data_IF_403065330923
#
_entry.id   IF_403065330923
#
_cell.length_a   1.000
_cell.length_b   1.000
_cell.length_c   1.000
_cell.angle_alpha   90.00
_cell.angle_beta   90.00
_cell.angle_gamma   90.00
#
_symmetry.space_group_name_H-M   'P 1'
#
loop_
_entity.id
_entity.type
_entity.pdbx_description
1 polymer ?
#
# COMPACT_ATOMS: atom_id res chain seq x y z
N UNK A 1 0.60 -28.90 -6.30
CA UNK A 1 -1.13 -28.56 -7.15
C UNK A 1 -0.81 -28.06 -8.02
N UNK A 2 -1.30 -28.59 -9.25
CA UNK A 2 -1.87 -28.21 -10.95
C UNK A 2 -1.80 -26.54 -10.82
N UNK A 3 -1.24 -25.62 -11.77
CA UNK A 3 -1.45 -23.99 -11.56
C UNK A 3 -2.73 -23.97 -11.75
N UNK A 4 -3.10 -24.50 -12.59
CA UNK A 4 -5.14 -24.66 -12.62
C UNK A 4 -5.90 -24.65 -11.62
N UNK A 5 -5.19 -24.72 -11.03
CA UNK A 5 -5.96 -25.30 -9.31
C UNK A 5 -5.74 -24.20 -8.66
N UNK A 6 -4.82 -23.81 -8.50
CA UNK A 6 -4.09 -22.66 -7.83
C UNK A 6 -5.04 -20.95 -8.47
N UNK A 7 -5.48 -21.20 -9.82
CA UNK A 7 -5.81 -19.82 -10.45
C UNK A 7 -7.10 -20.19 -9.93
N UNK A 8 -7.79 -21.08 -10.02
CA UNK A 8 -9.24 -21.78 -9.84
C UNK A 8 -9.44 -21.43 -8.46
N UNK A 9 -9.10 -21.51 -7.31
CA UNK A 9 -8.93 -21.36 -5.87
C UNK A 9 -8.49 -19.60 -5.58
N UNK A 10 -7.96 -19.59 -6.29
CA UNK A 10 -7.76 -17.70 -6.10
C UNK A 10 -9.12 -17.00 -6.25
N UNK A 11 -9.64 -17.33 -7.59
CA UNK A 11 -10.69 -16.53 -8.24
C UNK A 11 -11.96 -16.80 -7.46
N UNK A 12 -12.01 -18.05 -7.46
CA UNK A 12 -13.27 -18.40 -6.19
C UNK A 12 -12.77 -17.43 -5.01
N UNK A 13 -12.09 -17.73 -4.55
CA UNK A 13 -11.96 -16.57 -3.12
C UNK A 13 -11.79 -15.33 -3.48
N UNK A 14 -11.89 -14.68 -4.42
CA UNK A 14 -11.99 -13.27 -5.14
C UNK A 14 -13.88 -13.21 -4.62
N UNK A 15 -14.12 -14.10 -5.89
CA UNK A 15 -15.48 -14.01 -5.94
C UNK A 15 -16.38 -13.89 -4.59
N UNK A 16 -15.96 -14.75 -3.30
CA UNK A 16 -16.21 -14.84 -1.80
C UNK A 16 -15.98 -13.97 -1.56
N UNK A 17 -14.85 -12.78 -1.85
CA UNK A 17 -14.85 -11.81 -0.93
C UNK A 17 -15.59 -10.57 -1.54
N UNK A 18 -15.62 -10.71 -2.62
CA UNK A 18 -16.88 -9.62 -2.84
C UNK A 18 -18.32 -10.02 -2.40
N UNK A 19 -18.36 -10.96 -2.44
CA UNK A 19 -20.02 -11.69 -1.69
C UNK A 19 -20.06 -11.28 -0.44
N UNK A 20 -18.95 -11.54 0.50
CA UNK A 20 -18.47 -10.88 1.65
C UNK A 20 -18.89 -9.35 2.28
N UNK A 21 -17.93 -9.26 0.83
CA UNK A 21 -18.27 -7.70 1.19
C UNK A 21 -18.88 -6.48 0.76
N UNK A 22 -20.49 -7.48 0.43
CA UNK A 22 -22.11 -6.88 0.38
C UNK A 22 -22.41 -7.26 1.59
N UNK A 23 -22.47 -8.34 2.40
CA UNK A 23 -23.39 -8.93 3.30
C UNK A 23 -22.82 -7.87 4.51
N UNK A 24 -21.30 -7.78 4.38
CA UNK A 24 -20.75 -7.08 5.65
C UNK A 24 -21.88 -5.10 5.58
N UNK A 25 -22.08 -4.95 6.76
CA UNK A 25 -22.84 -3.64 7.22
C UNK A 25 -21.39 -2.71 7.07
N UNK A 26 -20.30 -3.54 7.42
CA UNK A 26 -19.56 -2.18 7.34
C UNK A 26 -18.59 -1.86 6.01
N UNK A 27 -18.74 -0.71 5.44
CA UNK A 27 -18.42 -0.68 4.10
C UNK A 27 -16.42 -0.90 4.43
N UNK A 28 -15.84 -2.11 3.92
CA UNK A 28 -14.37 -1.75 3.82
C UNK A 28 -14.05 -1.82 2.23
N UNK A 29 -12.91 -1.40 1.57
CA UNK A 29 -12.27 -1.02 0.90
C UNK A 29 -12.03 -2.46 -0.04
N UNK A 30 -12.99 -2.78 -1.00
CA UNK A 30 -12.29 -4.61 -1.47
C UNK A 30 -10.49 -4.79 -1.63
N UNK A 31 -9.73 -3.70 -1.73
CA UNK A 31 -8.40 -3.89 -1.23
C UNK A 31 -8.15 -4.66 -0.31
N UNK A 32 -8.75 -4.42 0.64
CA UNK A 32 -7.94 -4.64 2.33
C UNK A 32 -8.47 -5.94 2.25
N UNK A 33 -9.82 -6.17 2.12
CA UNK A 33 -10.30 -7.71 1.84
C UNK A 33 -9.41 -8.76 1.23
N UNK A 34 -8.82 -7.99 0.19
CA UNK A 34 -8.32 -9.09 -0.69
C UNK A 34 -7.15 -9.23 -0.48
N UNK A 35 -5.91 -8.40 0.22
CA UNK A 35 -5.10 -8.35 0.95
C UNK A 35 -4.91 -9.85 1.85
N UNK A 36 -6.04 -9.42 2.88
CA UNK A 36 -6.39 -10.21 4.08
C UNK A 36 -6.69 -11.59 3.59
N UNK A 37 -7.03 -11.63 2.55
CA UNK A 37 -7.66 -13.55 2.07
C UNK A 37 -6.72 -13.66 1.56
N UNK A 38 -5.50 -13.05 0.63
CA UNK A 38 -4.57 -13.47 0.05
C UNK A 38 -3.33 -14.05 0.87
N UNK A 39 -3.03 -13.28 2.26
CA UNK A 39 -2.29 -13.00 3.54
C UNK A 39 -2.61 -14.43 3.95
N UNK A 40 -4.02 -15.05 4.32
CA UNK A 40 -4.50 -16.13 4.82
C UNK A 40 -4.38 -17.25 3.87
N UNK A 41 -4.58 -16.93 2.80
CA UNK A 41 -4.19 -18.34 2.09
C UNK A 41 -2.50 -18.60 1.97
N UNK A 42 -2.08 -17.68 2.12
CA UNK A 42 -0.18 -17.59 1.57
C UNK A 42 0.35 -18.79 2.84
N UNK A 43 -0.84 -18.64 4.13
CA UNK A 43 -0.26 -19.66 5.27
C UNK A 43 -0.57 -21.39 4.53
N UNK A 44 -1.57 -21.19 3.94
CA UNK A 44 -1.70 -22.83 3.60
C UNK A 44 -0.82 -23.10 2.21
N UNK A 45 0.18 -22.60 2.45
CA UNK A 45 1.40 -22.89 1.11
C UNK A 45 1.24 -22.55 -0.10
N UNK A 46 0.09 -21.69 -0.53
CA UNK A 46 -0.37 -20.53 -1.74
C UNK A 46 0.52 -19.35 -1.35
N UNK A 47 2.03 -19.80 -2.30
CA UNK A 47 2.66 -19.01 -2.15
C UNK A 47 3.15 -18.24 -3.80
N UNK A 48 2.76 -16.79 -4.09
CA UNK A 48 2.85 -15.93 -5.42
C UNK A 48 3.50 -15.06 -5.07
N UNK A 49 4.57 -14.67 -5.68
CA UNK A 49 5.51 -13.68 -5.77
C UNK A 49 4.68 -12.30 -6.38
N UNK A 50 4.22 -11.68 -5.77
CA UNK A 50 3.80 -9.88 -6.11
C UNK A 50 4.36 -9.13 -5.90
N UNK A 51 3.98 -8.44 -7.54
CA UNK A 51 5.45 -7.61 -7.82
C UNK A 51 4.75 -6.08 -7.52
N UNK A 52 5.26 -5.75 -6.77
CA UNK A 52 4.56 -4.52 -5.73
C UNK A 52 4.39 -3.18 -7.23
N UNK A 53 5.76 -3.04 -7.59
CA UNK A 53 5.64 -2.12 -8.73
C UNK A 53 4.48 -2.30 -9.91
N UNK A 54 4.14 -3.34 -10.26
CA UNK A 54 3.08 -3.70 -11.36
C UNK A 54 1.72 -3.12 -10.64
N UNK A 55 1.55 -3.70 -9.36
CA UNK A 55 0.17 -3.22 -8.84
C UNK A 55 0.26 -1.73 -8.97
N UNK A 56 1.57 -0.33 -8.20
CA UNK A 56 1.65 0.60 -7.80
C UNK A 56 1.49 1.33 -9.48
N UNK A 57 2.17 0.88 -10.20
CA UNK A 57 2.10 0.98 -11.96
C UNK A 57 0.28 1.26 -12.22
N UNK A 58 -0.27 -0.36 -12.06
CA UNK A 58 -1.65 -0.53 -12.33
C UNK A 58 -2.82 0.26 -11.91
N UNK A 59 -2.76 -0.03 -10.45
CA UNK A 59 -3.76 1.24 -9.62
C UNK A 59 -3.46 2.75 -9.30
N UNK A 60 -2.34 2.94 -8.53
CA UNK A 60 -2.33 4.39 -8.64
C UNK A 60 -2.36 5.38 -9.20
N UNK A 61 -1.97 5.29 -10.59
CA UNK A 61 -1.83 6.64 -11.54
C UNK A 61 -3.67 6.36 -12.13
N UNK A 62 -4.67 5.25 -12.29
CA UNK A 62 -5.92 5.96 -12.61
C UNK A 62 -6.65 5.96 -11.78
N UNK A 63 -6.45 5.53 -10.18
CA UNK A 63 -6.82 6.14 -8.95
C UNK A 63 -7.15 7.43 -9.18
N UNK A 64 -5.58 7.96 -8.92
CA UNK A 64 -5.13 9.79 -9.17
C UNK A 64 -5.95 10.25 -9.70
N UNK A 65 -6.15 9.82 -11.71
CA UNK A 65 -6.66 10.61 -12.72
C UNK A 65 -8.39 10.28 -12.05
N UNK A 66 -8.72 9.26 -11.41
CA UNK A 66 -10.25 9.39 -10.93
C UNK A 66 -10.33 10.34 -10.36
N UNK A 67 -9.76 10.08 -8.57
CA UNK A 67 -10.12 10.95 -7.79
C UNK A 67 -9.50 12.69 -8.34
N UNK A 68 -8.44 13.22 -9.02
CA UNK A 68 -8.61 14.19 -9.58
C UNK A 68 -9.43 14.90 -10.79
N UNK A 69 -10.21 14.15 -11.86
CA UNK A 69 -11.30 14.56 -12.84
C UNK A 69 -12.55 14.88 -11.41
N UNK A 70 -12.90 14.46 -10.46
CA UNK A 70 -13.68 14.55 -9.70
C UNK A 70 -13.53 15.75 -8.62
N UNK A 71 -12.49 16.81 -9.13
CA UNK A 71 -12.76 17.99 -8.37
C UNK A 71 -13.09 19.15 -9.43
N UNK A 72 -13.93 19.52 -9.20
CA UNK A 72 -13.85 21.12 -9.78
C UNK A 72 -13.10 22.28 -9.64
N UNK A 73 -12.55 22.58 -10.90
CA UNK A 73 -11.82 23.59 -10.72
C UNK A 73 -12.02 24.82 -9.74
N UNK A 74 -13.07 25.29 -9.48
CA UNK A 74 -13.41 26.18 -9.45
C UNK A 74 -13.43 26.40 -7.66
N UNK A 75 -14.24 25.32 -7.30
CA UNK A 75 -13.52 25.10 -5.57
C UNK A 75 -11.98 24.93 -5.57
N UNK A 76 -10.85 24.35 -6.23
CA UNK A 76 -9.65 24.33 -5.85
C UNK A 76 -9.16 25.82 -5.80
N UNK A 77 -9.69 26.54 -7.06
CA UNK A 77 -9.23 27.90 -6.77
C UNK A 77 -9.56 28.76 -5.83
N UNK A 78 -10.46 28.52 -5.30
CA UNK A 78 -11.14 29.38 -3.92
C UNK A 78 -10.53 28.86 -2.95
N UNK A 79 -9.89 27.39 -2.75
CA UNK A 79 -9.46 27.21 -1.24
C UNK A 79 -8.06 26.73 -1.69
N UNK A 80 -7.42 27.43 -3.18
CA UNK A 80 -5.93 27.28 -2.90
C UNK A 80 -5.13 27.47 -2.04
N UNK A 81 -5.13 28.59 -1.40
CA UNK A 81 -4.50 28.79 -0.07
C UNK A 81 -4.11 28.04 0.83
N UNK A 82 -5.48 27.58 1.80
CA UNK A 82 -5.38 26.77 3.11
C UNK A 82 -5.21 25.20 2.09
N UNK A 83 -5.13 24.79 0.77
CA UNK A 83 -5.07 23.62 0.48
C UNK A 83 -3.58 23.44 0.73
N UNK A 84 -2.76 24.40 -0.05
CA UNK A 84 -1.07 24.46 -0.11
C UNK A 84 -0.60 24.45 1.08
N UNK A 85 -1.44 25.47 1.98
CA UNK A 85 -0.81 25.41 3.40
C UNK A 85 -0.90 23.76 4.05
N UNK A 86 -2.18 23.05 3.99
CA UNK A 86 -2.17 21.52 4.60
C UNK A 86 -1.03 20.78 3.39
N UNK A 87 -1.14 20.62 2.38
CA UNK A 87 -0.52 19.62 1.62
C UNK A 87 0.75 19.82 1.65
N UNK A 88 1.42 21.08 1.46
CA UNK A 88 2.64 21.00 1.82
C UNK A 88 3.23 21.14 3.70
N UNK A 89 2.63 22.13 4.18
CA UNK A 89 3.19 21.96 5.43
C UNK A 89 2.48 21.33 6.30
N UNK A 90 1.91 20.51 6.11
CA UNK A 90 1.09 19.63 7.23
C UNK A 90 1.87 17.91 6.70
N UNK A 91 2.35 18.00 4.97
CA UNK A 91 3.23 16.50 4.45
C UNK A 91 4.77 16.82 5.25
N UNK A 92 5.09 18.26 5.56
CA UNK A 92 6.52 18.38 5.81
C UNK A 92 6.50 17.76 6.94
N UNK A 93 5.59 18.56 8.23
CA UNK A 93 5.59 18.36 9.54
C UNK A 93 5.30 16.82 9.63
N UNK A 94 4.68 15.64 9.32
CA UNK A 94 4.54 14.69 9.42
C UNK A 94 5.70 13.34 8.58
N UNK A 95 6.05 14.15 7.75
CA UNK A 95 7.01 13.52 7.40
C UNK A 95 8.47 13.69 8.21
N UNK A 96 8.84 14.95 8.76
CA UNK A 96 9.74 14.58 9.65
C UNK A 96 8.94 14.08 11.46
N UNK A 97 8.38 14.29 11.14
CA UNK A 97 7.68 13.85 12.82
C UNK A 97 7.78 11.90 12.96
N UNK A 98 7.44 11.56 11.70
CA UNK A 98 7.46 10.37 11.31
C UNK A 98 8.48 9.76 11.39
N UNK A 99 9.20 10.51 10.66
CA UNK A 99 11.05 9.88 10.40
C UNK A 99 11.87 10.16 11.53
N UNK A 100 11.39 11.44 12.60
CA UNK A 100 12.06 11.00 13.39
C UNK A 100 11.17 10.27 14.49
N UNK A 101 10.53 9.64 14.23
CA UNK A 101 9.31 8.75 15.83
C UNK A 101 10.40 7.12 14.80
N UNK A 102 10.39 6.91 13.88
CA UNK A 102 10.62 5.82 13.60
C UNK A 102 12.29 5.26 13.49
N UNK A 103 13.24 6.42 13.76
CA UNK A 103 14.64 6.92 13.71
C UNK A 103 14.81 6.15 15.58
N UNK A 104 13.71 6.69 16.11
CA UNK A 104 14.05 6.58 17.83
C UNK A 104 13.36 5.23 17.77
N UNK A 105 12.38 4.72 17.34
CA UNK A 105 11.81 3.12 17.26
C UNK A 105 13.14 2.38 16.88
N UNK A 106 13.90 2.41 15.53
CA UNK A 106 14.49 1.58 15.19
C UNK A 106 15.88 2.09 15.00
N UNK A 107 16.88 2.19 15.81
CA UNK A 107 18.29 3.16 16.36
C UNK A 107 19.16 3.02 15.65
N UNK A 108 19.12 1.31 14.58
CA UNK A 108 19.98 0.95 13.76
C UNK A 108 20.08 1.34 12.51
N UNK A 109 18.62 2.00 11.95
CA UNK A 109 19.04 2.54 10.68
C UNK A 109 19.20 3.85 10.60
N UNK A 110 21.12 4.37 10.93
CA UNK A 110 21.42 5.36 10.62
C UNK A 110 20.76 6.21 9.44
N UNK A 111 21.10 7.60 9.42
CA UNK A 111 20.27 8.49 9.09
C UNK A 111 20.86 8.33 7.11
N UNK A 112 19.35 8.28 6.53
CA UNK A 112 19.67 8.50 5.22
C UNK A 112 20.58 9.09 4.44
N UNK A 113 21.02 10.51 4.70
CA UNK A 113 21.89 11.59 4.28
C UNK A 113 23.07 11.32 4.01
N UNK A 114 23.29 10.28 4.61
CA UNK A 114 25.13 10.51 4.17
C UNK A 114 25.49 9.05 3.45
N UNK A 115 25.33 9.27 2.45
CA UNK A 115 26.41 8.36 1.21
C UNK A 115 25.72 6.59 1.36
N UNK A 116 26.05 6.12 0.24
CA UNK A 116 25.28 5.35 -0.74
C UNK A 116 24.92 3.75 -0.36
N UNK A 117 24.68 3.28 1.10
CA UNK A 117 24.17 2.40 1.74
C UNK A 117 22.83 1.96 2.28
N UNK A 118 21.72 3.32 1.41
CA UNK A 118 20.45 2.54 1.73
C UNK A 118 19.87 1.23 1.10
N UNK A 119 20.95 0.86 0.51
CA UNK A 119 20.96 -1.15 0.19
C UNK A 119 21.07 -1.38 1.34
N UNK A 120 21.48 -1.74 2.51
CA UNK A 120 22.00 -2.08 3.42
C UNK A 120 20.48 -2.59 3.97
N UNK A 121 20.02 -1.33 4.73
CA UNK A 121 18.72 -1.35 6.00
C UNK A 121 17.12 -2.13 4.42
N UNK A 122 17.11 -2.20 3.57
CA UNK A 122 16.03 -2.85 2.88
C UNK A 122 16.38 -4.38 2.55
N UNK A 123 17.52 -4.77 2.80
CA UNK A 123 17.85 -6.15 2.67
C UNK A 123 17.64 -7.31 3.60
N UNK A 124 17.71 -6.74 5.01
CA UNK A 124 17.74 -7.14 6.36
C UNK A 124 16.19 -7.59 7.02
N UNK A 125 15.26 -6.56 6.35
CA UNK A 125 14.20 -6.58 6.85
C UNK A 125 13.16 -7.17 6.13
N UNK A 126 13.29 -7.37 4.54
CA UNK A 126 12.52 -8.42 3.66
C UNK A 126 12.99 -9.63 3.99
N UNK A 127 13.81 -10.32 4.14
CA UNK A 127 14.44 -11.65 4.43
C UNK A 127 14.82 -11.96 5.73
N UNK A 128 14.31 -12.30 6.59
CA UNK A 128 14.98 -12.86 7.86
C UNK A 128 15.22 -14.48 7.69
N UNK A 129 14.35 -15.34 6.61
CA UNK A 129 14.54 -16.40 6.34
C UNK A 129 16.11 -16.96 5.37
N UNK A 130 16.48 -17.96 6.03
CA UNK A 130 17.58 -18.43 5.23
C UNK A 130 16.53 -19.45 5.02
N UNK A 131 16.59 -20.19 3.53
CA UNK A 131 16.68 -21.22 2.40
C UNK A 131 16.09 -22.34 3.46
#
# INVERSE_FOLDING_TARGET
>A
MSVVTMVLAFLLAVVASVFISRLLPVKIPLPILQIALGAALSVFGFDVEFEPHLFLLLFIPPLLFLDGWRIPKDALFNELKPIMSLAIGLVVVTVIGIGVFIHWLIPRCRLPWLLPLRQYCHQRILYPFPQ
#
